data_IF_236419517504
#
_entry.id   IF_236419517504
#
_cell.length_a   1.000
_cell.length_b   1.000
_cell.length_c   1.000
_cell.angle_alpha   90.00
_cell.angle_beta   90.00
_cell.angle_gamma   90.00
#
_symmetry.space_group_name_H-M   'P 1'
#
loop_
_entity.id
_entity.type
_entity.pdbx_description
1 polymer ?
#
# COMPACT_ATOMS: atom_id res chain seq x y z
N UNK A 1 -6.03 5.87 48.33
CA UNK A 1 -6.28 4.59 48.25
C UNK A 1 -7.44 4.79 47.06
N UNK A 2 -6.79 4.73 45.63
CA UNK A 2 -7.09 4.86 44.71
C UNK A 2 -8.01 3.30 44.11
N UNK A 3 -8.89 3.06 44.66
CA UNK A 3 -10.09 1.78 43.99
C UNK A 3 -9.98 2.00 42.62
N UNK A 4 -9.31 2.16 41.67
CA UNK A 4 -9.44 1.54 40.05
C UNK A 4 -10.61 0.51 39.58
N UNK A 5 -11.57 1.06 39.01
CA UNK A 5 -12.59 0.00 38.35
C UNK A 5 -12.41 -0.32 37.56
N UNK A 6 -11.64 -1.33 36.88
CA UNK A 6 -11.13 -1.80 35.36
C UNK A 6 -12.48 -1.94 34.92
N UNK A 7 -12.58 -0.87 34.34
CA UNK A 7 -13.64 -0.86 32.87
C UNK A 7 -14.38 -2.32 32.75
N UNK A 8 -15.72 -1.72 32.40
CA UNK A 8 -16.72 -2.26 32.55
C UNK A 8 -16.86 -3.22 31.40
N UNK A 9 -17.61 -4.54 31.83
CA UNK A 9 -17.76 -5.72 30.81
C UNK A 9 -17.82 -5.36 29.57
N UNK A 10 -18.78 -3.88 29.30
CA UNK A 10 -19.42 -3.78 28.00
C UNK A 10 -17.81 -3.20 27.32
N UNK A 11 -16.89 -2.11 27.84
CA UNK A 11 -16.06 -1.17 27.07
C UNK A 11 -14.66 -2.76 27.50
N UNK A 12 -14.67 -3.49 28.06
CA UNK A 12 -13.87 -4.65 27.90
C UNK A 12 -13.88 -5.28 26.51
N UNK A 13 -15.06 -5.52 26.42
CA UNK A 13 -16.31 -6.40 25.00
C UNK A 13 -15.42 -5.81 23.72
N UNK A 14 -15.89 -3.84 23.69
CA UNK A 14 -15.46 -2.83 22.51
C UNK A 14 -13.84 -2.91 22.19
N UNK A 15 -13.41 -2.95 23.41
CA UNK A 15 -11.62 -3.05 23.41
C UNK A 15 -11.37 -3.99 22.54
N UNK A 16 -11.73 -4.87 22.87
CA UNK A 16 -11.48 -6.83 22.24
C UNK A 16 -11.46 -6.26 20.63
N UNK A 17 -13.00 -5.95 20.36
CA UNK A 17 -13.60 -5.98 18.83
C UNK A 17 -12.65 -4.85 18.20
N UNK A 18 -12.67 -3.99 18.79
CA UNK A 18 -12.08 -2.89 17.96
C UNK A 18 -10.38 -3.09 17.69
N UNK A 19 -9.87 -3.84 18.71
CA UNK A 19 -8.50 -4.29 18.15
C UNK A 19 -8.71 -5.69 17.53
N UNK A 20 -9.77 -6.36 17.04
CA UNK A 20 -9.62 -7.34 16.63
C UNK A 20 -10.06 -6.34 14.74
N UNK A 21 -10.83 -5.45 14.64
CA UNK A 21 -10.54 -4.94 13.54
C UNK A 21 -10.10 -4.60 13.10
N UNK A 22 -9.34 -3.61 14.20
CA UNK A 22 -7.76 -3.20 13.47
C UNK A 22 -6.65 -4.46 13.09
N UNK A 23 -6.71 -5.43 13.41
CA UNK A 23 -5.98 -6.74 13.02
C UNK A 23 -6.32 -7.16 12.01
N UNK A 24 -7.86 -7.01 11.82
CA UNK A 24 -8.31 -7.69 10.44
C UNK A 24 -8.52 -6.62 9.14
N UNK A 25 -8.04 -5.57 9.33
CA UNK A 25 -7.66 -4.33 8.47
C UNK A 25 -6.79 -4.45 8.02
N UNK A 26 -5.32 -4.22 9.49
CA UNK A 26 -3.76 -4.40 9.31
C UNK A 26 -3.42 -5.59 8.45
N UNK A 27 -4.17 -6.90 8.38
CA UNK A 27 -3.78 -7.99 7.79
C UNK A 27 -4.45 -7.53 6.47
N UNK A 28 -4.94 -7.25 5.73
CA UNK A 28 -5.45 -6.88 4.53
C UNK A 28 -4.62 -5.74 4.16
N UNK A 29 -4.27 -4.69 4.52
CA UNK A 29 -3.54 -4.07 3.59
C UNK A 29 -1.81 -4.76 4.06
N UNK A 30 -1.17 -5.39 4.97
CA UNK A 30 -0.46 -6.35 4.52
C UNK A 30 -0.49 -7.59 3.36
N UNK A 31 -1.70 -8.21 2.89
CA UNK A 31 -1.58 -9.29 2.06
C UNK A 31 -1.58 -8.46 0.50
N UNK A 32 -2.21 -7.29 0.60
CA UNK A 32 -2.51 -6.17 -0.67
C UNK A 32 -0.83 -5.81 -0.84
N UNK A 33 0.19 -5.47 0.06
CA UNK A 33 1.32 -4.54 0.18
C UNK A 33 2.24 -5.79 -0.43
N UNK A 34 1.69 -7.48 0.10
CA UNK A 34 2.89 -8.40 -0.23
C UNK A 34 2.52 -8.68 -2.15
N UNK A 35 1.34 -8.42 -2.59
CA UNK A 35 1.12 -8.29 -4.20
C UNK A 35 2.29 -7.00 -4.90
N UNK A 36 1.63 -6.19 -3.74
CA UNK A 36 2.34 -4.76 -4.84
C UNK A 36 3.58 -5.10 -4.45
N UNK A 37 4.54 -5.49 -3.46
CA UNK A 37 5.57 -5.97 -3.70
C UNK A 37 6.31 -6.93 -4.65
N UNK A 38 5.64 -7.82 -5.01
CA UNK A 38 5.69 -8.43 -6.31
C UNK A 38 5.73 -7.88 -7.34
N UNK A 39 4.89 -7.15 -7.56
CA UNK A 39 4.43 -6.78 -8.78
C UNK A 39 5.56 -5.56 -9.38
N UNK A 40 6.14 -4.88 -8.02
CA UNK A 40 7.34 -3.49 -8.42
C UNK A 40 8.28 -4.52 -8.79
N UNK A 41 8.49 -5.66 -8.66
CA UNK A 41 9.80 -6.42 -9.29
C UNK A 41 9.28 -7.08 -10.50
N UNK A 42 8.55 -7.05 -11.09
CA UNK A 42 8.34 -7.05 -12.60
C UNK A 42 8.22 -5.49 -13.42
N UNK A 43 7.61 -4.38 -12.67
CA UNK A 43 7.46 -3.47 -13.82
C UNK A 43 8.49 -2.24 -12.87
N UNK A 44 9.15 -1.56 -13.86
CA UNK A 44 9.69 -0.44 -13.50
C UNK A 44 8.68 0.43 -11.86
N UNK A 45 9.22 0.36 -11.13
CA UNK A 45 8.77 0.90 -9.63
C UNK A 45 10.21 1.59 -8.75
N UNK A 46 9.16 2.50 -7.93
CA UNK A 46 10.22 3.51 -7.09
C UNK A 46 9.24 3.65 -5.73
N UNK A 47 10.01 4.51 -4.92
CA UNK A 47 9.40 4.70 -3.79
C UNK A 47 9.76 6.60 -3.51
N UNK A 48 9.04 6.90 -3.10
CA UNK A 48 9.25 8.56 -3.01
C UNK A 48 8.11 8.86 -1.18
N UNK A 49 8.50 9.98 -1.13
CA UNK A 49 7.72 10.33 0.87
C UNK A 49 6.52 11.41 -0.38
N UNK A 50 5.64 11.18 0.43
CA UNK A 50 4.63 12.38 0.11
C UNK A 50 4.88 13.46 0.97
N UNK A 51 4.65 14.95 -0.27
CA UNK A 51 4.68 16.20 0.61
C UNK A 51 4.67 16.73 2.15
N UNK A 52 5.38 17.05 2.62
CA UNK A 52 5.59 16.97 4.10
C UNK A 52 4.33 17.94 4.57
N UNK A 53 3.62 18.91 3.47
CA UNK A 53 2.95 20.25 3.68
C UNK A 53 1.62 19.53 3.65
N UNK A 54 1.18 18.53 3.35
CA UNK A 54 -0.17 17.61 3.50
C UNK A 54 -0.45 17.04 4.25
N UNK A 55 -0.73 18.01 5.43
CA UNK A 55 -1.53 17.57 7.10
C UNK A 55 -2.63 16.21 6.85
N UNK A 56 -2.99 16.24 5.91
CA UNK A 56 -4.59 14.63 5.44
C UNK A 56 -3.89 13.82 5.98
N UNK A 57 -2.02 13.14 5.39
CA UNK A 57 -1.69 11.96 5.90
C UNK A 57 -0.73 12.20 6.86
N UNK A 58 -1.36 11.31 7.92
CA UNK A 58 -0.24 10.64 8.92
C UNK A 58 0.98 10.48 8.54
N UNK A 59 1.94 10.55 9.41
CA UNK A 59 3.58 10.18 8.93
C UNK A 59 3.82 9.24 9.00
N UNK A 60 3.47 8.33 9.28
CA UNK A 60 3.59 6.79 9.26
C UNK A 60 2.99 6.29 7.33
N UNK A 61 1.91 7.20 6.88
CA UNK A 61 1.34 6.62 5.66
C UNK A 61 2.28 7.05 4.83
N UNK A 62 3.50 8.06 4.95
CA UNK A 62 4.20 8.79 3.82
C UNK A 62 4.85 8.41 2.70
N UNK A 63 5.15 7.38 2.90
CA UNK A 63 6.22 6.03 2.08
C UNK A 63 4.92 5.97 0.88
N UNK A 64 5.56 6.12 -0.68
CA UNK A 64 4.42 5.80 -1.69
C UNK A 64 5.07 4.72 -2.45
N UNK A 65 4.86 3.97 -3.15
CA UNK A 65 5.08 2.55 -3.68
C UNK A 65 4.95 3.55 -5.22
N UNK A 66 5.45 3.84 -6.29
CA UNK A 66 4.75 4.14 -7.82
C UNK A 66 5.19 2.52 -8.71
N UNK A 67 4.61 2.67 -9.60
CA UNK A 67 4.79 1.29 -10.46
C UNK A 67 4.32 1.96 -11.48
N UNK A 68 5.11 1.77 -12.67
CA UNK A 68 4.98 2.13 -14.36
C UNK A 68 4.53 0.93 -14.88
N UNK A 69 3.33 1.08 -15.11
CA UNK A 69 2.72 -0.23 -15.64
C UNK A 69 2.77 0.14 -17.14
N UNK A 70 2.03 -1.01 -18.10
CA UNK A 70 1.47 -0.36 -19.67
C UNK A 70 1.02 -0.05 -19.36
N UNK A 71 -0.45 0.38 -18.56
CA UNK A 71 -1.54 0.93 -18.40
C UNK A 71 -1.24 2.51 -17.48
N UNK A 72 -0.35 3.04 -17.24
CA UNK A 72 -0.11 4.09 -17.20
C UNK A 72 0.75 3.71 -15.20
N UNK A 73 0.37 4.77 -14.46
CA UNK A 73 1.50 4.74 -12.88
C UNK A 73 0.00 4.11 -12.24
N UNK A 74 0.65 3.36 -11.03
CA UNK A 74 -0.05 2.83 -9.97
C UNK A 74 0.57 3.03 -8.77
N UNK A 75 -0.16 3.69 -7.39
CA UNK A 75 0.23 4.31 -6.46
C UNK A 75 -0.21 3.73 -5.37
N UNK A 76 0.47 3.59 -4.07
CA UNK A 76 -0.24 3.16 -3.22
C UNK A 76 0.64 3.88 -1.99
N UNK A 77 -0.01 4.66 -0.92
CA UNK A 77 0.88 4.82 0.70
C UNK A 77 1.01 2.90 1.42
N UNK A 78 2.14 3.30 2.19
CA UNK A 78 2.68 2.46 2.48
C UNK A 78 2.69 2.87 3.90
N UNK A 79 2.50 1.89 4.84
CA UNK A 79 2.35 2.11 6.42
C UNK A 79 4.19 2.01 6.63
N UNK A 80 5.07 2.77 7.25
CA UNK A 80 6.68 2.05 7.32
C UNK A 80 6.76 1.00 7.84
N UNK A 81 5.71 0.59 8.78
CA UNK A 81 6.42 -1.16 9.13
C UNK A 81 6.71 -2.07 7.73
N UNK A 82 6.30 -1.95 7.10
CA UNK A 82 5.66 -2.46 5.79
C UNK A 82 7.03 -2.16 4.21
N UNK A 83 7.41 -1.00 4.58
CA UNK A 83 8.36 -0.10 3.52
C UNK A 83 9.57 -1.48 3.37
N UNK A 84 10.10 -2.35 4.38
CA UNK A 84 11.23 -3.66 3.96
C UNK A 84 10.57 -4.37 3.05
N UNK A 85 9.65 -4.68 2.92
CA UNK A 85 8.87 -5.52 1.76
C UNK A 85 9.53 -4.91 0.08
N UNK A 86 9.83 -3.63 0.14
CA UNK A 86 10.41 -2.83 -0.96
C UNK A 86 11.60 -2.49 -0.65
N UNK A 87 12.42 -2.95 -0.08
CA UNK A 87 14.03 -2.42 0.04
C UNK A 87 14.62 -2.92 -1.16
N UNK A 88 14.11 -3.79 -2.39
CA UNK A 88 15.31 -3.50 -3.62
C UNK A 88 14.75 -2.31 -4.57
N UNK A 89 13.99 -1.20 -3.92
CA UNK A 89 13.44 -0.22 -4.49
C UNK A 89 14.66 1.22 -4.53
N UNK A 90 14.53 1.90 -5.23
CA UNK A 90 15.35 2.80 -4.96
C UNK A 90 14.30 4.13 -4.64
N UNK A 91 15.00 4.96 -3.62
CA UNK A 91 13.76 6.06 -2.75
C UNK A 91 14.02 6.98 -3.82
N UNK A 92 13.11 8.17 -4.52
CA UNK A 92 13.25 9.04 -5.71
C UNK A 92 12.76 10.73 -4.54
N UNK A 93 13.44 11.72 -4.92
CA UNK A 93 12.87 13.02 -4.44
C UNK A 93 12.68 13.20 -5.93
N UNK A 94 10.96 13.57 -5.26
CA UNK A 94 10.07 14.27 -6.72
C UNK A 94 8.87 14.50 -6.08
N UNK A 95 7.91 14.84 -7.06
CA UNK A 95 6.61 14.26 -7.14
C UNK A 95 5.93 13.49 -8.73
N UNK A 96 6.62 12.49 -8.28
CA UNK A 96 6.32 11.82 -9.86
C UNK A 96 4.84 11.23 -9.91
N UNK A 97 3.63 11.51 -8.75
CA UNK A 97 2.54 11.12 -9.21
C UNK A 97 1.88 11.89 -10.48
N UNK A 98 1.24 10.82 -11.01
CA UNK A 98 0.70 11.39 -12.23
C UNK A 98 -0.97 12.28 -12.23
N UNK A 99 -1.05 12.33 -11.43
CA UNK A 99 -2.92 13.05 -11.09
C UNK A 99 -3.62 12.12 -10.87
N UNK A 100 -3.67 10.91 -11.07
CA UNK A 100 -4.78 9.47 -11.35
C UNK A 100 -5.27 9.67 -9.80
N UNK A 101 -7.03 9.48 -10.07
CA UNK A 101 -7.53 8.95 -9.20
C UNK A 101 -7.38 7.38 -8.37
N UNK A 102 -8.03 7.20 -7.44
CA UNK A 102 -8.01 5.81 -6.87
C UNK A 102 -8.87 5.07 -7.88
N UNK A 103 -9.98 5.75 -8.72
CA UNK A 103 -10.69 5.00 -9.38
C UNK A 103 -10.66 4.15 -10.42
N UNK A 104 -9.41 5.34 -11.57
CA UNK A 104 -8.62 5.61 -12.54
C UNK A 104 -7.25 4.11 -12.28
N UNK A 105 -6.82 4.53 -11.11
CA UNK A 105 -5.76 3.57 -11.11
C UNK A 105 -6.22 2.04 -10.93
N UNK A 106 -7.55 2.05 -10.48
CA UNK A 106 -8.06 0.65 -10.61
C UNK A 106 -8.78 0.37 -11.76
N UNK A 107 -9.01 1.07 -12.68
CA UNK A 107 -9.46 0.66 -14.03
C UNK A 107 -8.32 0.39 -14.97
N UNK A 108 -7.15 1.02 -14.38
CA UNK A 108 -6.04 0.89 -15.14
C UNK A 108 -5.19 -0.24 -15.32
N UNK A 109 -5.23 -0.97 -13.85
CA UNK A 109 -4.84 -2.60 -13.02
C UNK A 109 -6.02 -3.61 -13.72
N UNK A 110 -7.25 -3.29 -13.75
CA UNK A 110 -7.89 -4.15 -14.27
C UNK A 110 -7.72 -4.49 -16.43
N UNK A 111 -7.25 -3.62 -16.62
CA UNK A 111 -6.90 -3.22 -18.30
C UNK A 111 -5.90 -3.99 -18.27
N UNK A 112 -4.67 -4.55 -17.32
CA UNK A 112 -3.67 -4.47 -17.39
C UNK A 112 -3.38 -5.94 -18.07
N UNK A 113 -2.45 -5.74 -19.75
CA UNK A 113 -2.42 -6.70 -20.61
C UNK A 113 -1.87 -8.06 -20.00
N UNK A 114 -2.81 -9.08 -20.38
CA UNK A 114 -2.12 -10.42 -19.97
C UNK A 114 -0.70 -10.52 -20.53
N UNK A 115 -0.09 -10.93 -19.88
CA UNK A 115 1.90 -11.46 -20.23
C UNK A 115 1.35 -12.51 -21.53
N UNK A 116 1.55 -12.16 -23.00
CA UNK A 116 1.49 -13.04 -24.09
C UNK A 116 2.66 -14.04 -23.98
N UNK A 117 3.13 -15.32 -24.02
CA UNK A 117 4.28 -16.29 -24.37
C UNK A 117 4.31 -15.71 -25.41
N UNK A 118 5.67 -15.70 -26.09
CA UNK A 118 5.79 -15.35 -27.46
C UNK A 118 6.10 -17.14 -27.57
N UNK A 119 5.33 -17.07 -28.92
CA UNK A 119 5.31 -18.79 -29.61
C UNK A 119 6.63 -18.11 -30.45
N UNK A 120 8.11 -18.67 -30.14
CA UNK A 120 8.80 -18.60 -30.57
C UNK A 120 8.81 -20.17 -31.72
N UNK A 121 8.04 -19.88 -32.99
CA UNK A 121 7.96 -20.70 -34.11
C UNK A 121 9.26 -21.18 -34.71
N UNK A 122 9.86 -22.54 -34.19
CA UNK A 122 10.93 -23.01 -34.91
C UNK A 122 11.00 -23.41 -36.19
N UNK A 123 11.86 -22.65 -37.22
CA UNK A 123 11.80 -22.60 -38.48
C UNK A 123 13.01 -23.77 -38.66
#
# INVERSE_FOLDING_TARGET
MITGDPYSDFEVRLLEKVSHLRKEKDNAYSERNKLVAALSKIFPAWLETHPAEDKEWAEHWRTIVFINSPVGQLSWHLHFSEVDMFKHLVHREGNSWDGHTTEEKYERLANLPVLQEEVVDEE
#
